data_IF_225495853724
#
_entry.id   IF_225495853724
#
_cell.length_a   1.000
_cell.length_b   1.000
_cell.length_c   1.000
_cell.angle_alpha   90.00
_cell.angle_beta   90.00
_cell.angle_gamma   90.00
#
_symmetry.space_group_name_H-M   'P 1'
#
loop_
_entity.id
_entity.type
_entity.pdbx_description
1 polymer ?
#
# COMPACT_ATOMS: atom_id res chain seq x y z
N UNK A 1 8.31 15.60 -17.91
CA UNK A 1 9.28 15.03 -16.77
C UNK A 1 10.00 14.65 -17.86
N UNK A 2 11.31 14.67 -17.48
CA UNK A 2 12.64 15.07 -17.73
C UNK A 2 13.29 13.34 -17.01
N UNK A 3 13.65 12.92 -18.12
CA UNK A 3 14.82 11.18 -17.49
C UNK A 3 16.05 11.82 -16.82
N UNK A 4 16.07 11.77 -15.25
CA UNK A 4 17.10 12.27 -14.20
C UNK A 4 17.15 10.95 -13.17
N UNK A 5 18.43 10.55 -12.90
CA UNK A 5 18.68 10.14 -11.41
C UNK A 5 18.18 10.20 -10.61
N UNK A 6 17.90 9.74 -9.71
CA UNK A 6 17.17 9.56 -8.60
C UNK A 6 17.75 10.70 -7.26
N UNK A 7 18.90 10.68 -7.33
CA UNK A 7 20.10 11.56 -6.76
C UNK A 7 19.47 12.66 -7.27
N UNK A 8 19.22 12.54 -8.43
CA UNK A 8 19.08 14.38 -8.84
C UNK A 8 17.63 15.00 -8.54
N UNK A 9 16.58 13.69 -8.96
CA UNK A 9 15.39 13.92 -8.65
C UNK A 9 14.90 14.27 -7.61
N UNK A 10 15.59 14.29 -6.33
CA UNK A 10 15.59 14.36 -5.12
C UNK A 10 15.86 15.71 -4.51
N UNK A 11 16.70 16.75 -5.62
CA UNK A 11 17.07 17.72 -4.71
C UNK A 11 16.47 19.09 -5.52
N UNK A 12 16.02 19.73 -4.75
CA UNK A 12 15.25 21.12 -4.73
C UNK A 12 16.11 22.44 -5.70
N UNK A 13 15.07 23.18 -6.62
CA UNK A 13 15.15 23.92 -6.96
C UNK A 13 15.42 25.08 -5.67
N UNK A 14 15.94 26.11 -5.70
CA UNK A 14 15.92 27.46 -4.83
C UNK A 14 14.41 28.20 -5.04
N UNK A 15 13.60 28.19 -5.91
CA UNK A 15 12.12 28.46 -6.11
C UNK A 15 11.66 27.03 -5.16
N UNK A 16 11.71 26.11 -5.00
CA UNK A 16 10.92 25.07 -4.38
C UNK A 16 11.27 25.07 -3.14
N UNK A 17 12.54 25.23 -2.82
CA UNK A 17 12.33 25.65 -1.23
C UNK A 17 11.81 26.86 -1.27
N UNK A 18 11.96 27.94 -1.75
CA UNK A 18 10.96 29.18 -0.96
C UNK A 18 9.50 28.85 -0.95
N UNK A 19 9.10 27.55 -1.83
CA UNK A 19 8.10 27.25 -1.21
C UNK A 19 7.80 26.50 -0.39
N UNK A 20 8.19 26.00 0.08
CA UNK A 20 8.44 24.81 1.38
C UNK A 20 8.68 25.83 2.71
N UNK A 21 9.49 26.97 2.47
CA UNK A 21 9.63 27.94 3.62
C UNK A 21 8.57 27.66 5.07
N UNK A 22 7.33 27.99 4.27
CA UNK A 22 6.50 27.80 5.46
C UNK A 22 6.22 26.92 6.53
N UNK A 23 6.14 25.49 5.85
CA UNK A 23 5.89 24.36 5.99
C UNK A 23 7.29 23.98 7.27
N UNK A 24 8.17 24.27 6.74
CA UNK A 24 9.58 24.54 7.82
C UNK A 24 9.30 25.10 8.42
N UNK A 25 9.25 26.54 8.55
CA UNK A 25 8.83 27.40 9.77
C UNK A 25 8.35 26.81 11.04
N UNK A 26 7.11 26.17 10.26
CA UNK A 26 6.13 25.66 11.14
C UNK A 26 6.59 24.05 12.10
N UNK A 27 6.93 23.68 11.51
CA UNK A 27 7.74 22.54 11.74
C UNK A 27 8.88 22.60 12.85
N UNK A 28 9.75 23.50 12.57
CA UNK A 28 10.58 24.22 13.64
C UNK A 28 9.95 24.88 15.02
N UNK A 29 8.93 25.87 14.50
CA UNK A 29 8.00 26.06 15.80
C UNK A 29 7.02 24.97 16.76
N UNK A 30 6.64 24.35 16.29
CA UNK A 30 6.00 23.06 16.57
C UNK A 30 6.27 22.14 17.66
N UNK A 31 8.05 22.39 17.86
CA UNK A 31 8.94 22.06 19.35
C UNK A 31 8.26 22.70 20.45
N UNK A 32 7.31 23.41 20.58
CA UNK A 32 6.83 24.23 21.32
C UNK A 32 5.20 23.84 21.47
N UNK A 33 4.33 23.15 22.30
CA UNK A 33 3.49 23.14 22.71
C UNK A 33 2.58 23.59 21.84
N UNK A 34 1.71 22.82 21.19
CA UNK A 34 0.13 22.99 21.25
C UNK A 34 -0.41 22.12 21.44
N UNK A 35 -2.02 21.99 21.41
CA UNK A 35 -3.04 21.61 21.29
C UNK A 35 -3.98 21.62 20.29
N UNK A 36 -4.14 20.02 19.85
CA UNK A 36 -4.55 19.75 18.63
C UNK A 36 -6.00 20.82 18.41
N UNK A 37 -6.01 21.90 17.40
CA UNK A 37 -7.41 22.64 17.23
C UNK A 37 -7.98 22.33 15.89
N UNK A 38 -9.54 22.77 15.77
CA UNK A 38 -9.46 22.93 14.27
C UNK A 38 -8.87 23.81 12.87
N UNK A 39 -9.01 25.02 13.84
CA UNK A 39 -8.25 26.10 12.96
C UNK A 39 -6.79 25.98 12.66
N UNK A 40 -6.23 25.34 13.81
CA UNK A 40 -4.97 24.97 13.70
C UNK A 40 -4.67 23.75 12.56
N UNK A 41 -5.71 22.85 12.46
CA UNK A 41 -5.88 21.91 11.03
C UNK A 41 -6.03 22.70 9.77
N UNK A 42 -7.16 23.44 9.97
CA UNK A 42 -7.49 24.37 8.39
C UNK A 42 -6.08 25.27 8.11
N UNK A 43 -5.71 25.63 8.65
CA UNK A 43 -4.23 26.53 8.09
C UNK A 43 -2.91 25.43 7.62
N UNK A 44 -2.70 24.84 8.72
CA UNK A 44 -1.73 23.39 7.98
C UNK A 44 -2.43 22.71 6.18
N UNK A 45 -3.42 22.25 6.52
CA UNK A 45 -4.36 22.00 5.34
C UNK A 45 -4.20 23.02 3.94
N UNK A 46 -4.42 23.95 4.53
CA UNK A 46 -4.10 25.40 3.55
C UNK A 46 -2.85 25.68 3.18
N UNK A 47 -1.68 25.61 3.97
CA UNK A 47 -0.40 25.75 3.23
C UNK A 47 -0.16 24.77 2.79
N UNK A 48 -0.12 23.44 2.54
CA UNK A 48 0.09 22.71 2.28
C UNK A 48 -0.61 21.83 0.99
N UNK A 49 -1.87 22.42 0.53
CA UNK A 49 -2.75 22.54 -0.64
C UNK A 49 -1.37 23.80 -1.65
N UNK A 50 -1.01 24.53 -1.11
CA UNK A 50 -0.72 25.74 -2.11
C UNK A 50 0.89 25.03 -2.46
N UNK A 51 1.33 24.14 -2.10
CA UNK A 51 2.77 23.39 -2.43
C UNK A 51 2.10 22.53 -3.65
N UNK A 52 3.10 22.30 -4.56
CA UNK A 52 3.06 21.40 -5.67
C UNK A 52 2.98 19.63 -4.97
N UNK A 53 2.61 18.85 -4.93
CA UNK A 53 2.62 17.55 -4.46
C UNK A 53 3.80 17.17 -4.58
N UNK A 54 4.09 17.17 -6.27
CA UNK A 54 5.55 16.11 -6.27
C UNK A 54 6.83 16.94 -5.82
N UNK A 55 7.08 18.13 -5.17
CA UNK A 55 8.05 19.35 -4.90
C UNK A 55 7.72 18.54 -3.12
N UNK A 56 6.49 18.44 -2.44
CA UNK A 56 6.52 18.25 -1.20
C UNK A 56 7.24 16.66 -0.90
N UNK A 57 6.41 15.87 -1.69
CA UNK A 57 6.95 14.30 -1.63
C UNK A 57 8.65 14.18 -2.04
N UNK A 58 9.31 15.33 -3.10
CA UNK A 58 10.36 15.27 -3.28
C UNK A 58 11.76 15.68 -1.97
N UNK A 59 10.66 16.75 -1.26
CA UNK A 59 11.45 17.05 0.25
C UNK A 59 11.40 16.36 1.18
N UNK A 60 10.48 15.37 0.91
CA UNK A 60 10.45 13.83 2.27
C UNK A 60 11.44 13.50 2.33
N UNK A 61 11.81 13.15 1.02
CA UNK A 61 13.54 12.47 1.03
C UNK A 61 14.37 12.97 1.87
N UNK A 62 14.66 14.11 1.93
CA UNK A 62 15.31 14.75 2.19
C UNK A 62 15.55 15.42 3.48
N UNK A 63 14.33 16.12 4.27
CA UNK A 63 13.98 16.47 5.15
C UNK A 63 13.28 15.27 6.11
N UNK A 64 13.50 14.31 6.97
CA UNK A 64 12.66 13.72 7.59
C UNK A 64 11.74 13.83 8.38
N UNK A 65 11.91 15.59 8.83
CA UNK A 65 11.20 15.89 9.72
C UNK A 65 9.72 16.22 9.47
N UNK A 66 9.77 16.88 7.82
CA UNK A 66 8.79 16.84 7.27
C UNK A 66 8.27 15.79 6.30
N UNK A 67 8.91 14.47 5.98
CA UNK A 67 7.78 13.33 6.16
C UNK A 67 6.94 12.90 7.53
N UNK A 68 7.32 12.72 8.56
CA UNK A 68 6.79 12.70 9.77
C UNK A 68 6.14 13.97 9.90
N UNK A 69 5.64 15.49 9.74
CA UNK A 69 4.91 16.01 9.93
C UNK A 69 3.62 16.00 9.13
N UNK A 70 4.07 15.46 7.40
CA UNK A 70 3.05 14.93 6.68
C UNK A 70 2.50 14.29 7.30
N UNK A 71 2.66 13.12 8.18
CA UNK A 71 2.12 11.64 8.53
C UNK A 71 1.20 12.50 9.97
N UNK A 72 1.24 13.22 9.92
CA UNK A 72 0.28 13.53 11.35
C UNK A 72 -0.98 13.46 11.25
N UNK A 73 -1.61 12.81 11.95
CA UNK A 73 -3.40 12.39 12.04
C UNK A 73 -4.10 13.09 11.56
N UNK A 74 -4.04 14.28 11.88
CA UNK A 74 -5.06 15.66 12.23
C UNK A 74 -4.84 16.02 10.01
N UNK A 75 -4.20 15.39 9.49
CA UNK A 75 -3.94 15.79 7.79
C UNK A 75 -4.23 14.46 7.07
N UNK A 76 -4.58 13.25 7.67
CA UNK A 76 -5.48 11.92 7.44
C UNK A 76 -6.39 12.51 6.58
N UNK A 77 -7.58 12.79 6.92
CA UNK A 77 -8.89 13.48 5.97
C UNK A 77 -8.09 13.91 4.69
N UNK A 78 -7.40 14.67 5.05
CA UNK A 78 -6.68 15.58 3.25
C UNK A 78 -6.01 14.68 2.11
N UNK A 79 -5.16 13.76 3.19
CA UNK A 79 -4.34 12.56 2.42
C UNK A 79 -5.31 11.68 1.95
N UNK A 80 -6.47 11.26 2.29
CA UNK A 80 -7.23 9.92 1.70
C UNK A 80 -8.10 10.53 0.89
N UNK A 81 -8.45 12.02 1.04
CA UNK A 81 -9.33 12.47 -0.18
C UNK A 81 -8.61 12.24 -1.43
N UNK A 82 -6.91 13.09 -1.24
CA UNK A 82 -5.79 13.11 -2.55
C UNK A 82 -6.20 11.43 -2.91
N UNK A 83 -5.79 10.63 -1.87
CA UNK A 83 -5.69 9.82 -2.63
C UNK A 83 -6.58 8.84 -3.13
N UNK A 84 -7.76 8.97 -2.73
CA UNK A 84 -9.25 8.27 -3.53
C UNK A 84 -9.40 9.15 -4.92
N UNK A 85 -8.93 10.36 -5.17
CA UNK A 85 -8.97 10.83 -6.00
C UNK A 85 -7.86 10.53 -7.43
N UNK A 86 -6.84 10.03 -6.72
CA UNK A 86 -5.90 9.54 -7.60
C UNK A 86 -5.96 8.42 -8.48
N UNK A 87 -7.43 7.69 -8.27
CA UNK A 87 -7.31 6.64 -8.59
C UNK A 87 -8.77 6.81 -10.27
N UNK A 88 -9.21 8.02 -10.18
CA UNK A 88 -10.21 8.03 -11.11
C UNK A 88 -9.85 8.34 -12.19
N UNK A 89 -8.55 8.23 -12.99
CA UNK A 89 -8.11 7.66 -14.15
C UNK A 89 -7.38 6.77 -15.36
N UNK A 90 -7.98 5.84 -13.73
CA UNK A 90 -7.10 4.36 -13.85
C UNK A 90 -8.34 2.82 -13.99
N UNK A 91 -9.27 2.89 -14.86
CA UNK A 91 -10.08 2.35 -15.19
C UNK A 91 -9.50 1.66 -16.08
N UNK A 92 -9.19 -0.03 -15.99
CA UNK A 92 -9.73 -1.02 -16.89
C UNK A 92 -10.76 -0.36 -17.53
N UNK A 93 -10.88 -0.13 -18.96
CA UNK A 93 -11.86 -0.62 -19.83
C UNK A 93 -11.64 -1.57 -20.33
N UNK A 94 -12.62 -3.08 -19.74
CA UNK A 94 -12.53 -4.12 -20.41
C UNK A 94 -13.48 -3.88 -21.96
N UNK A 95 -13.01 -4.35 -22.95
CA UNK A 95 -13.59 -3.99 -24.42
C UNK A 95 -14.99 -5.05 -24.41
N UNK A 96 -15.03 -6.15 -23.36
CA UNK A 96 -16.12 -6.10 -23.50
C UNK A 96 -17.24 -6.03 -22.38
N UNK A 97 -16.63 -4.99 -21.81
CA UNK A 97 -17.97 -4.13 -20.30
C UNK A 97 -18.79 -2.61 -21.05
N UNK A 98 -18.43 -2.35 -22.27
CA UNK A 98 -18.84 -1.23 -23.03
C UNK A 98 -20.59 -1.87 -23.79
N UNK A 99 -21.29 -1.38 -22.45
CA UNK A 99 -22.17 -1.44 -22.71
C UNK A 99 -22.46 0.43 -23.12
N UNK A 100 -23.05 0.66 -23.85
CA UNK A 100 -23.13 2.42 -24.58
C UNK A 100 -24.34 2.93 -23.68
N UNK A 101 -24.57 2.56 -22.47
CA UNK A 101 -25.27 3.28 -21.71
C UNK A 101 -25.22 3.55 -20.37
N UNK A 102 -24.20 2.60 -19.41
CA UNK A 102 -23.84 3.32 -18.53
C UNK A 102 -21.89 4.03 -18.65
N UNK A 103 -21.57 4.83 -18.75
CA UNK A 103 -20.17 5.90 -18.38
C UNK A 103 -19.18 4.59 -16.94
N UNK A 104 -18.35 3.76 -17.97
CA UNK A 104 -17.76 3.38 -16.27
C UNK A 104 -17.56 3.70 -15.13
N UNK A 105 -17.80 3.83 -14.04
CA UNK A 105 -17.88 4.56 -12.86
C UNK A 105 -16.16 4.59 -12.53
N UNK A 106 -15.75 5.85 -12.40
CA UNK A 106 -14.39 6.26 -12.69
C UNK A 106 -13.69 5.20 -10.78
N UNK A 107 -12.83 4.49 -10.97
CA UNK A 107 -12.46 3.83 -10.02
C UNK A 107 -11.88 4.93 -8.79
N UNK A 108 -11.67 4.27 -8.14
CA UNK A 108 -11.46 5.27 -6.41
C UNK A 108 -10.55 4.40 -5.61
N UNK A 109 -9.22 5.05 -5.60
CA UNK A 109 -8.58 4.15 -4.23
C UNK A 109 -9.44 4.50 -2.76
N UNK A 110 -9.12 3.27 -2.20
CA UNK A 110 -9.27 3.06 -0.83
C UNK A 110 -8.33 3.55 0.52
N UNK A 111 -8.60 4.15 1.24
CA UNK A 111 -7.46 4.37 2.42
C UNK A 111 -7.43 3.29 2.87
N UNK A 112 -6.17 2.15 3.00
CA UNK A 112 -6.19 1.19 4.09
C UNK A 112 -5.69 1.32 5.32
N UNK A 113 -5.92 0.51 6.51
CA UNK A 113 -5.00 0.83 7.84
C UNK A 113 -3.66 0.02 7.94
N UNK A 114 -2.99 -0.55 7.00
CA UNK A 114 -1.66 -1.15 7.46
C UNK A 114 -0.58 0.04 6.74
N UNK A 115 -0.74 1.06 6.04
CA UNK A 115 -0.27 2.14 5.36
C UNK A 115 -0.81 3.45 5.43
N UNK A 116 0.25 4.38 5.81
CA UNK A 116 -0.23 5.65 5.93
C UNK A 116 -0.60 6.25 4.68
N UNK A 117 -1.85 6.96 4.13
CA UNK A 117 -2.27 7.27 2.79
C UNK A 117 -1.31 8.28 2.25
N UNK A 118 -0.36 8.74 3.05
CA UNK A 118 0.34 10.03 2.37
C UNK A 118 1.78 9.08 1.51
N UNK A 119 2.45 8.13 2.43
CA UNK A 119 3.34 7.09 1.52
C UNK A 119 2.65 6.30 0.10
N UNK A 120 1.69 6.20 0.54
CA UNK A 120 0.46 5.40 -1.06
C UNK A 120 0.69 6.57 -1.78
N UNK A 121 0.37 7.81 -1.65
CA UNK A 121 0.72 9.33 -2.91
C UNK A 121 2.25 9.15 -3.01
N UNK A 122 3.10 9.00 -2.33
CA UNK A 122 4.39 9.04 -1.94
C UNK A 122 4.76 7.90 -3.68
N UNK A 123 4.41 6.46 -3.25
CA UNK A 123 4.30 5.12 -3.72
C UNK A 123 3.81 4.99 -5.46
N UNK A 124 2.62 5.85 -4.99
CA UNK A 124 2.25 5.93 -7.07
C UNK A 124 2.78 7.13 -7.65
N UNK A 125 3.67 8.36 -6.89
CA UNK A 125 3.99 9.27 -7.61
C UNK A 125 5.44 9.16 -8.17
N UNK A 126 6.42 8.47 -7.16
CA UNK A 126 7.52 7.34 -7.41
C UNK A 126 7.28 6.58 -8.60
N UNK A 127 6.64 5.94 -8.47
CA UNK A 127 6.49 4.63 -9.54
C UNK A 127 5.74 5.08 -10.60
N UNK A 128 5.25 6.08 -11.18
CA UNK A 128 5.12 6.94 -12.00
C UNK A 128 6.80 7.56 -12.59
N UNK A 129 7.78 7.50 -12.03
CA UNK A 129 9.05 7.98 -12.55
C UNK A 129 9.77 7.06 -13.20
N UNK A 130 9.08 5.67 -12.29
CA UNK A 130 9.52 4.34 -12.55
C UNK A 130 9.18 3.88 -14.23
N UNK A 131 7.91 4.08 -14.68
CA UNK A 131 7.59 3.66 -15.96
C UNK A 131 7.81 4.61 -16.70
N UNK A 132 8.19 6.07 -16.36
CA UNK A 132 8.54 6.78 -17.48
C UNK A 132 9.58 6.60 -18.17
N UNK A 133 11.00 6.62 -16.86
CA UNK A 133 12.22 6.03 -17.17
C UNK A 133 12.52 4.58 -17.89
N UNK A 134 11.75 3.61 -17.64
CA UNK A 134 11.15 2.43 -17.62
C UNK A 134 11.15 2.07 -19.44
N UNK A 135 10.48 2.71 -19.69
CA UNK A 135 10.01 2.89 -21.01
C UNK A 135 10.93 3.50 -22.41
N UNK A 136 11.77 4.53 -21.88
CA UNK A 136 12.44 5.12 -22.31
C UNK A 136 13.54 4.10 -23.09
N UNK A 137 13.72 4.71 -24.44
CA UNK A 137 14.54 3.89 -25.81
C UNK A 137 15.56 4.05 -25.15
N UNK A 138 16.11 4.89 -24.59
CA UNK A 138 17.62 5.19 -24.55
C UNK A 138 18.46 4.46 -23.21
N UNK A 139 18.87 3.62 -23.10
CA UNK A 139 19.56 2.75 -22.18
C UNK A 139 19.56 3.33 -21.02
N UNK A 140 20.76 4.36 -21.08
CA UNK A 140 20.68 5.55 -20.21
C UNK A 140 20.02 6.02 -19.13
N UNK A 141 18.86 6.42 -19.74
CA UNK A 141 17.57 6.75 -19.14
C UNK A 141 16.73 5.52 -18.16
N UNK A 142 17.06 4.25 -19.02
CA UNK A 142 16.08 3.18 -18.61
C UNK A 142 16.75 2.56 -17.35
N UNK A 143 18.19 2.80 -17.65
CA UNK A 143 19.38 2.52 -16.07
C UNK A 143 18.70 3.09 -14.52
N UNK A 144 18.43 4.38 -14.74
CA UNK A 144 17.40 5.18 -13.97
C UNK A 144 16.18 4.17 -12.86
N UNK A 145 15.50 3.83 -13.76
CA UNK A 145 14.37 2.81 -13.28
C UNK A 145 14.29 2.34 -12.35
N UNK A 146 15.13 1.60 -12.26
CA UNK A 146 15.25 0.48 -11.22
C UNK A 146 15.38 0.97 -9.60
N UNK A 147 15.96 1.84 -9.77
CA UNK A 147 16.11 2.66 -7.95
C UNK A 147 14.59 3.25 -7.73
N UNK A 148 13.84 4.03 -8.86
CA UNK A 148 12.80 4.75 -8.46
C UNK A 148 11.95 3.14 -8.08
N UNK A 149 12.11 2.53 -8.76
CA UNK A 149 11.13 0.82 -8.58
C UNK A 149 11.59 0.46 -7.39
N UNK A 150 12.32 0.15 -6.63
CA UNK A 150 12.91 0.11 -5.21
C UNK A 150 12.61 1.35 -4.50
N UNK A 151 12.56 2.02 -4.39
CA UNK A 151 12.06 3.15 -3.72
C UNK A 151 10.22 3.14 -3.59
N UNK A 152 9.29 2.88 -4.65
CA UNK A 152 8.31 2.98 -4.43
C UNK A 152 7.97 1.60 -3.58
N UNK A 153 8.89 0.24 -3.86
CA UNK A 153 8.58 -0.70 -3.06
C UNK A 153 8.91 -0.41 -1.47
N UNK A 154 10.01 -0.07 -1.20
CA UNK A 154 10.02 0.45 0.04
C UNK A 154 8.90 1.51 0.72
N UNK A 155 8.29 2.17 -0.20
CA UNK A 155 6.77 2.72 0.26
C UNK A 155 6.07 1.79 0.30
N UNK A 156 6.42 0.29 0.32
CA UNK A 156 5.22 -0.71 0.22
C UNK A 156 4.14 -0.15 -0.70
N UNK A 157 4.05 0.32 -1.96
CA UNK A 157 3.55 0.92 -2.93
C UNK A 157 3.25 -0.91 -3.85
N UNK A 158 1.75 -1.60 -3.85
CA UNK A 158 1.44 -2.58 -4.09
C UNK A 158 2.03 -2.46 -6.06
N UNK A 159 2.10 -2.41 -6.33
CA UNK A 159 2.04 -2.01 -8.13
C UNK A 159 4.21 -1.95 -8.47
N UNK A 160 4.40 -1.81 -7.45
CA UNK A 160 6.47 -1.71 -7.33
C UNK A 160 6.39 -2.99 -6.63
N UNK A 161 6.28 -3.30 -5.42
CA UNK A 161 6.57 -4.54 -4.70
C UNK A 161 5.99 -5.59 -5.61
N UNK A 162 4.93 -5.52 -6.14
CA UNK A 162 4.20 -6.69 -6.94
C UNK A 162 5.42 -6.77 -8.77
N UNK A 163 6.24 -5.79 -8.87
CA UNK A 163 6.82 -5.69 -10.37
C UNK A 163 7.99 -6.78 -9.53
N UNK A 164 8.88 -6.47 -8.63
CA UNK A 164 9.39 -6.71 -7.86
C UNK A 164 9.56 -8.43 -7.46
N UNK A 165 8.46 -8.84 -7.17
CA UNK A 165 7.87 -10.21 -6.89
C UNK A 165 8.18 -10.99 -7.99
N UNK A 166 7.27 -10.64 -9.22
CA UNK A 166 7.27 -11.00 -10.55
C UNK A 166 8.24 -10.76 -11.24
N UNK A 167 9.37 -10.14 -11.37
CA UNK A 167 10.81 -10.25 -11.59
C UNK A 167 11.74 -11.22 -10.65
N UNK A 168 11.68 -11.58 -9.62
CA UNK A 168 11.94 -12.41 -9.29
C UNK A 168 11.46 -13.63 -9.39
N UNK A 169 10.10 -14.43 -9.06
CA UNK A 169 9.19 -14.97 -9.23
C UNK A 169 10.04 -15.93 -10.62
N UNK A 170 9.64 -15.09 -11.59
CA UNK A 170 9.78 -15.75 -12.91
C UNK A 170 11.16 -15.56 -13.57
N UNK A 171 12.40 -15.34 -13.09
CA UNK A 171 13.65 -15.96 -12.60
C UNK A 171 13.94 -16.57 -11.56
N UNK A 172 12.74 -17.59 -11.47
CA UNK A 172 13.45 -18.93 -10.27
C UNK A 172 13.58 -18.29 -9.08
N UNK A 173 13.92 -17.05 -8.67
CA UNK A 173 14.42 -16.90 -7.28
C UNK A 173 13.60 -16.26 -6.22
N UNK A 174 12.98 -17.79 -5.91
CA UNK A 174 12.05 -18.16 -4.67
C UNK A 174 12.24 -17.50 -3.68
N UNK A 175 13.44 -17.58 -3.41
CA UNK A 175 14.10 -16.74 -1.54
C UNK A 175 13.70 -15.42 -2.17
N UNK A 176 14.42 -14.73 -3.20
CA UNK A 176 13.72 -13.31 -3.31
C UNK A 176 12.66 -12.62 -3.60
N UNK A 177 11.62 -13.41 -4.27
CA UNK A 177 10.32 -13.50 -4.29
C UNK A 177 9.40 -13.26 -3.07
N UNK A 178 9.96 -14.35 -1.92
CA UNK A 178 9.59 -14.60 -0.75
C UNK A 178 9.57 -13.54 0.04
N UNK A 179 10.70 -13.04 -0.18
CA UNK A 179 10.65 -11.31 0.79
C UNK A 179 9.83 -10.04 0.45
N UNK A 180 9.94 -10.54 -0.91
CA UNK A 180 8.19 -9.54 -1.49
C UNK A 180 6.76 -9.82 -0.95
N UNK A 181 6.87 -11.31 -1.24
CA UNK A 181 5.59 -11.71 -1.21
C UNK A 181 4.97 -11.78 0.73
N UNK A 182 6.08 -11.96 1.52
CA UNK A 182 6.05 -12.12 2.84
C UNK A 182 5.48 -10.24 3.25
N UNK A 183 6.36 -9.01 2.53
CA UNK A 183 5.79 -7.62 2.92
C UNK A 183 4.68 -7.02 2.12
N UNK A 184 4.38 -8.07 1.22
CA UNK A 184 2.87 -7.55 0.29
C UNK A 184 2.42 -8.34 1.33
N UNK A 185 2.58 -9.40 2.02
CA UNK A 185 1.18 -10.03 2.81
C UNK A 185 1.17 -9.01 4.38
N UNK A 186 2.11 -8.44 4.58
CA UNK A 186 1.85 -7.67 5.37
C UNK A 186 1.46 -6.59 5.03
N UNK A 187 1.59 -5.66 4.18
CA UNK A 187 1.20 -4.29 3.85
C UNK A 187 -0.60 -4.72 3.25
N UNK A 188 -0.82 -5.60 2.39
CA UNK A 188 -2.05 -5.87 1.83
C UNK A 188 -2.52 -7.25 1.70
N UNK A 189 -2.62 -7.87 2.93
CA UNK A 189 -3.13 -9.26 3.41
C UNK A 189 -4.00 -9.71 2.10
N UNK A 190 -5.24 -9.84 1.79
CA UNK A 190 -5.32 -11.37 1.13
C UNK A 190 -4.74 -11.51 -0.24
N UNK A 191 -4.25 -10.22 -1.08
CA UNK A 191 -3.54 -10.35 -2.19
C UNK A 191 -2.27 -10.85 -1.75
N UNK A 192 -2.11 -10.36 -1.02
CA UNK A 192 -0.08 -10.57 -0.09
C UNK A 192 0.18 -12.54 0.28
N UNK A 193 -1.10 -12.62 0.96
CA UNK A 193 -0.84 -13.95 0.92
C UNK A 193 -1.48 -15.17 -0.05
N UNK A 194 -2.42 -14.58 -0.97
CA UNK A 194 -2.47 -15.48 -2.20
C UNK A 194 -1.03 -14.77 -3.32
N UNK A 195 0.01 -14.16 -3.21
CA UNK A 195 0.64 -14.47 -3.50
C UNK A 195 1.97 -15.15 -3.32
N UNK A 196 1.98 -15.51 -1.69
CA UNK A 196 2.86 -16.20 -0.58
C UNK A 196 1.90 -17.99 -1.20
N UNK A 197 0.57 -18.19 -1.88
CA UNK A 197 0.42 -19.06 -1.80
C UNK A 197 0.53 -19.75 -2.86
N UNK A 198 1.39 -19.04 -3.84
CA UNK A 198 1.59 -19.15 -5.15
C UNK A 198 3.34 -19.77 -4.95
N UNK A 199 3.92 -18.98 -4.35
CA UNK A 199 5.55 -18.93 -4.35
C UNK A 199 5.91 -20.22 -3.28
N UNK A 200 4.86 -20.74 -2.56
CA UNK A 200 5.09 -22.15 -1.63
C UNK A 200 4.45 -22.98 -2.68
N UNK A 201 3.44 -23.11 -3.14
CA UNK A 201 3.35 -23.67 -4.82
C UNK A 201 4.26 -24.51 -5.10
N UNK A 202 4.70 -22.70 -5.79
CA UNK A 202 6.16 -23.26 -6.98
C UNK A 202 7.40 -24.20 -6.20
N UNK A 203 7.63 -23.80 -5.06
CA UNK A 203 8.26 -24.36 -4.08
C UNK A 203 7.88 -25.57 -3.55
N UNK A 204 7.06 -26.38 -4.20
CA UNK A 204 6.36 -27.80 -3.69
C UNK A 204 5.80 -27.96 -2.16
N UNK A 205 6.34 -26.65 -1.58
CA UNK A 205 5.18 -26.87 0.13
C UNK A 205 4.44 -26.52 -0.28
N UNK A 206 3.16 -27.45 -0.71
CA UNK A 206 1.75 -27.35 -0.87
C UNK A 206 1.04 -27.78 0.81
N UNK A 207 1.47 -27.50 1.57
CA UNK A 207 0.53 -27.59 2.92
C UNK A 207 0.56 -26.15 2.80
N UNK A 208 1.62 -25.53 2.96
CA UNK A 208 2.14 -24.14 3.51
C UNK A 208 1.50 -23.23 2.33
N UNK A 209 1.67 -23.75 0.86
CA UNK A 209 0.76 -22.50 -0.30
C UNK A 209 -0.88 -22.95 0.39
N UNK A 210 -2.01 -24.32 0.73
CA UNK A 210 -3.26 -23.99 1.47
C UNK A 210 -3.37 -23.43 2.47
N UNK A 211 -2.03 -23.63 3.58
CA UNK A 211 -1.92 -22.69 4.80
C UNK A 211 -2.59 -21.59 4.32
N UNK A 212 -1.40 -20.57 3.23
CA UNK A 212 -1.52 -19.24 2.82
C UNK A 212 -3.13 -18.87 1.97
N UNK A 213 -3.44 -19.49 1.13
CA UNK A 213 -4.88 -19.87 0.97
C UNK A 213 -6.17 -19.61 1.91
N UNK A 214 -6.02 -20.46 2.82
CA UNK A 214 -7.02 -20.28 4.35
C UNK A 214 -6.81 -18.78 4.71
N UNK A 215 -5.22 -18.72 4.79
CA UNK A 215 -5.46 -16.87 5.39
C UNK A 215 -5.92 -15.95 4.75
N UNK A 216 -5.86 -15.95 3.15
CA UNK A 216 -6.55 -15.47 2.56
C UNK A 216 -7.62 -15.32 2.29
N UNK A 217 -8.14 -16.19 2.70
CA UNK A 217 -9.65 -16.30 2.49
C UNK A 217 -10.26 -15.54 4.07
N UNK A 218 -9.75 -16.23 5.02
CA UNK A 218 -10.00 -15.75 5.91
C UNK A 218 -10.14 -13.86 6.27
N UNK A 219 -8.90 -13.56 5.66
CA UNK A 219 -8.73 -11.88 5.92
C UNK A 219 -9.54 -11.48 4.90
N UNK A 220 -10.13 -11.93 4.25
CA UNK A 220 -11.28 -11.09 2.64
C UNK A 220 -12.28 -10.15 3.19
N UNK A 221 -12.79 -10.88 4.01
CA UNK A 221 -13.94 -9.82 5.02
C UNK A 221 -13.32 -8.11 5.07
N UNK A 222 -11.92 -8.28 5.74
CA UNK A 222 -11.38 -7.44 6.19
C UNK A 222 -10.27 -6.71 5.14
N UNK A 223 -10.14 -7.07 3.92
CA UNK A 223 -9.00 -6.68 2.75
C UNK A 223 -9.68 -5.58 1.82
N UNK A 224 -11.00 -5.24 1.84
CA UNK A 224 -11.54 -4.47 0.85
C UNK A 224 -10.83 -3.49 0.04
N UNK A 225 -10.08 -2.77 1.46
CA UNK A 225 -9.39 -1.82 0.53
C UNK A 225 -8.27 -2.04 -0.19
N UNK A 226 -7.37 -2.93 0.13
CA UNK A 226 -6.27 -3.69 0.05
C UNK A 226 -6.28 -4.61 -1.61
N UNK A 227 -7.49 -4.93 -1.48
CA UNK A 227 -7.94 -5.63 -3.20
C UNK A 227 -7.83 -4.50 -4.42
N UNK A 228 -9.17 -3.64 -3.49
CA UNK A 228 -9.27 -2.55 -4.17
C UNK A 228 -7.74 -1.72 -5.13
N UNK A 229 -7.07 -1.46 -4.25
CA UNK A 229 -6.09 -0.69 -4.44
C UNK A 229 -5.28 -1.44 -5.08
N UNK A 230 -4.85 -2.87 -4.73
CA UNK A 230 -3.79 -3.63 -5.39
C UNK A 230 -4.22 -3.58 -7.41
N UNK A 231 -5.16 -4.14 -7.19
CA UNK A 231 -6.21 -4.90 -8.21
C UNK A 231 -6.98 -3.44 -9.35
N UNK A 232 -7.13 -2.22 -8.53
CA UNK A 232 -7.22 -1.34 -9.36
C UNK A 232 -9.05 -1.33 -9.85
N UNK A 233 -9.58 -1.65 -8.77
CA UNK A 233 -11.33 -2.07 -8.64
C UNK A 233 -11.77 -3.84 -9.07
N UNK A 234 -10.79 -4.00 -9.31
CA UNK A 234 -11.33 -5.64 -10.37
C UNK A 234 -11.36 -6.20 -8.51
N UNK A 235 -12.32 -7.04 -8.67
CA UNK A 235 -12.75 -8.31 -7.73
C UNK A 235 -11.87 -9.27 -7.59
N UNK A 236 -11.90 -9.96 -6.91
CA UNK A 236 -10.85 -11.12 -5.92
C UNK A 236 -11.18 -12.13 -7.40
N UNK A 237 -12.47 -12.80 -7.22
CA UNK A 237 -13.30 -13.12 -8.58
C UNK A 237 -12.69 -13.28 -9.33
N UNK A 238 -12.29 -12.03 -10.24
CA UNK A 238 -12.23 -11.39 -11.78
C UNK A 238 -10.99 -12.15 -12.06
N UNK A 239 -9.69 -11.78 -10.52
CA UNK A 239 -8.36 -12.07 -10.73
C UNK A 239 -8.21 -13.35 -10.58
N UNK A 240 -8.80 -14.23 -9.65
CA UNK A 240 -8.68 -15.59 -10.08
C UNK A 240 -9.25 -16.23 -10.89
N UNK A 241 -10.42 -15.67 -11.63
CA UNK A 241 -10.64 -16.49 -12.88
C UNK A 241 -9.40 -15.80 -14.12
N UNK A 242 -8.74 -14.60 -13.90
CA UNK A 242 -7.91 -14.66 -14.84
C UNK A 242 -6.45 -15.48 -14.68
N UNK A 243 -6.44 -15.84 -13.27
CA UNK A 243 -5.75 -16.94 -13.12
C UNK A 243 -6.04 -18.48 -13.12
N UNK A 244 -7.25 -18.89 -13.72
CA UNK A 244 -7.82 -19.83 -14.01
C UNK A 244 -8.49 -20.59 -12.86
N UNK A 245 -8.49 -20.16 -11.73
CA UNK A 245 -9.03 -20.22 -10.51
C UNK A 245 -10.55 -20.70 -10.64
N UNK A 246 -11.13 -20.99 -10.69
CA UNK A 246 -12.80 -20.55 -10.91
C UNK A 246 -13.57 -20.55 -9.73
N UNK A 247 -12.77 -21.38 -8.69
CA UNK A 247 -13.42 -21.38 -7.32
C UNK A 247 -12.24 -21.61 -6.09
N UNK A 248 -11.62 -20.77 -5.38
CA UNK A 248 -10.88 -21.27 -3.70
C UNK A 248 -11.36 -22.70 -3.39
N UNK A 249 -12.41 -22.79 -3.28
CA UNK A 249 -12.51 -24.70 -2.84
C UNK A 249 -11.93 -25.17 -3.86
N UNK A 250 -12.04 -25.57 -5.19
CA UNK A 250 -11.23 -26.24 -6.26
C UNK A 250 -9.94 -26.54 -5.81
N UNK A 251 -9.43 -24.65 -5.88
CA UNK A 251 -7.56 -24.95 -5.38
C UNK A 251 -7.18 -25.23 -4.20
N UNK A 252 -8.13 -25.16 -2.48
CA UNK A 252 -7.88 -25.98 -1.74
C UNK A 252 -7.68 -27.95 -1.69
N UNK A 253 -9.00 -27.99 -2.42
CA UNK A 253 -8.92 -29.39 -2.69
C UNK A 253 -7.63 -29.92 -3.10
N UNK A 254 -7.23 -29.21 -4.34
CA UNK A 254 -6.33 -29.21 -5.10
C UNK A 254 -5.04 -29.36 -4.70
N UNK A 255 -4.62 -28.62 -3.56
CA UNK A 255 -3.86 -28.41 -2.94
C UNK A 255 -3.55 -29.29 -1.37
N UNK A 256 -4.75 -29.68 -0.92
CA UNK A 256 -4.63 -30.58 -0.16
C UNK A 256 -4.68 -32.03 -0.76
N UNK A 257 -4.99 -32.39 -1.85
CA UNK A 257 -4.56 -33.38 -2.59
C UNK A 257 -3.12 -33.85 -2.83
N UNK A 258 -1.91 -32.89 -3.08
CA UNK A 258 -0.87 -32.56 -3.70
C UNK A 258 0.18 -32.90 -2.00
N UNK A 259 -0.75 -32.37 -0.74
CA UNK A 259 -0.08 -32.17 0.66
C UNK A 259 -0.42 -33.67 1.07
N UNK A 260 -0.78 -34.52 -0.09
CA UNK A 260 -1.12 -35.79 0.97
C UNK A 260 -2.01 -35.81 2.55
N UNK A 261 -2.92 -34.75 2.60
CA UNK A 261 -3.61 -34.02 3.71
C UNK A 261 -5.12 -35.04 3.76
N UNK A 262 -5.59 -35.45 4.19
CA UNK A 262 -6.98 -35.44 4.55
C UNK A 262 -7.57 -34.21 4.69
N UNK A 263 -9.26 -34.20 3.71
CA UNK A 263 -9.88 -32.77 4.56
C UNK A 263 -10.41 -32.83 5.89
N UNK A 264 -10.77 -33.86 6.31
CA UNK A 264 -10.42 -33.74 8.10
C UNK A 264 -9.61 -32.98 8.65
N UNK A 265 -7.94 -32.93 8.23
CA UNK A 265 -7.13 -32.54 8.79
C UNK A 265 -7.28 -30.68 8.33
N UNK A 266 -7.76 -30.39 7.64
CA UNK A 266 -7.93 -29.32 7.01
C UNK A 266 -8.72 -28.72 7.43
N UNK A 267 -10.07 -29.03 7.20
CA UNK A 267 -10.82 -28.76 8.16
C UNK A 267 -11.31 -28.14 9.91
N UNK A 268 -10.26 -29.11 10.82
CA UNK A 268 -10.01 -29.17 11.76
C UNK A 268 -8.58 -28.36 12.68
N UNK A 269 -7.66 -28.89 11.63
CA UNK A 269 -6.15 -27.77 12.15
C UNK A 269 -5.84 -27.02 11.29
N UNK A 270 -6.01 -26.71 10.02
CA UNK A 270 -5.25 -25.81 9.23
C UNK A 270 -6.16 -24.92 9.20
N UNK A 271 -7.32 -25.04 9.27
CA UNK A 271 -8.66 -23.83 9.18
C UNK A 271 -8.23 -23.09 10.47
N UNK A 272 -8.03 -23.45 12.10
CA UNK A 272 -7.86 -23.18 13.57
C UNK A 272 -6.52 -22.55 13.16
N UNK A 273 -5.17 -23.15 12.46
CA UNK A 273 -4.17 -22.55 12.18
C UNK A 273 -4.27 -20.83 11.49
N UNK A 274 -5.17 -20.94 10.48
CA UNK A 274 -5.35 -20.26 9.60
C UNK A 274 -6.18 -19.11 10.57
N UNK A 275 -6.99 -19.26 11.17
CA UNK A 275 -7.95 -18.58 11.99
C UNK A 275 -6.64 -17.67 13.00
N UNK A 276 -6.19 -18.92 13.89
CA UNK A 276 -4.97 -17.44 14.60
C UNK A 276 -4.18 -17.33 14.16
N UNK A 277 -3.65 -17.46 12.29
CA UNK A 277 -2.50 -15.89 11.96
C UNK A 277 -3.45 -15.05 11.68
N UNK A 278 -4.44 -15.03 11.33
CA UNK A 278 -6.01 -13.91 10.67
C UNK A 278 -5.97 -13.61 12.03
N UNK A 279 -6.14 -14.18 13.28
CA UNK A 279 -6.64 -13.52 14.77
C UNK A 279 -5.64 -12.28 15.03
N UNK A 280 -4.11 -13.12 15.16
CA UNK A 280 -2.87 -12.34 15.49
C UNK A 280 -2.66 -10.60 14.38
N UNK A 281 -2.97 -10.94 13.23
CA UNK A 281 -2.74 -9.77 12.38
C UNK A 281 -4.13 -8.45 12.98
N UNK A 282 -4.90 -9.33 12.53
CA UNK A 282 -6.48 -8.12 12.91
C UNK A 282 -6.03 -7.40 14.04
N UNK A 283 -5.78 -8.48 15.91
CA UNK A 283 -5.40 -7.69 16.57
C UNK A 283 -4.05 -6.62 16.93
N UNK A 284 -3.34 -6.94 16.43
CA UNK A 284 -2.02 -6.27 16.04
C UNK A 284 -2.57 -4.65 15.32
N UNK A 285 -3.38 -4.71 14.17
CA UNK A 285 -3.87 -3.20 14.05
C UNK A 285 -4.87 -2.75 14.55
N UNK A 286 -5.98 -3.60 15.60
CA UNK A 286 -6.01 -2.80 16.44
C UNK A 286 -5.35 -2.47 17.88
N UNK A 287 -4.57 -2.92 17.88
CA UNK A 287 -3.54 -2.20 19.22
C UNK A 287 -2.79 -0.83 18.74
N UNK A 288 -2.37 -1.38 17.77
CA UNK A 288 -1.83 -0.04 16.98
C UNK A 288 -2.48 1.22 16.64
N UNK A 289 -4.43 1.06 16.37
CA UNK A 289 -4.85 1.96 16.17
C UNK A 289 -5.47 2.70 17.68
N UNK A 290 -5.82 1.78 18.53
CA UNK A 290 -5.94 1.91 20.00
C UNK A 290 -4.36 2.86 20.74
N UNK A 291 -3.41 2.50 20.41
CA UNK A 291 -2.09 3.34 20.71
C UNK A 291 -2.58 4.94 20.18
N UNK A 292 -2.46 4.65 18.79
CA UNK A 292 -3.06 5.80 17.92
C UNK A 292 -3.97 7.11 18.36
N UNK A 293 -5.40 6.54 18.75
CA UNK A 293 -6.48 6.83 19.49
C UNK A 293 -6.46 7.16 20.81
N UNK A 294 -5.41 6.60 21.73
CA UNK A 294 -4.99 6.58 23.20
C UNK A 294 -3.91 7.67 23.26
N UNK A 295 -3.54 7.94 22.51
CA UNK A 295 -2.59 9.27 22.22
C UNK A 295 -3.37 10.41 22.30
N UNK A 296 -4.37 10.38 21.42
CA UNK A 296 -5.57 11.28 22.09
C UNK A 296 -6.51 11.30 23.34
N UNK A 297 -6.60 10.35 23.72
CA UNK A 297 -7.26 10.55 24.86
C UNK A 297 -6.17 10.62 26.07
N UNK A 298 -5.38 10.47 26.06
CA UNK A 298 -4.44 11.05 27.02
C UNK A 298 -4.05 12.37 27.20
N UNK A 299 -4.26 13.25 26.06
CA UNK A 299 -3.87 14.64 26.07
C UNK A 299 -5.38 14.68 26.15
N UNK A 300 -6.60 14.22 26.37
CA UNK A 300 -7.77 14.72 26.54
C UNK A 300 -7.88 14.54 28.37
N UNK A 301 -7.72 13.28 28.69
CA UNK A 301 -7.94 13.49 30.19
C UNK A 301 -6.61 13.76 31.50
N UNK A 302 -5.83 14.43 30.58
CA UNK A 302 -5.24 15.46 31.50
C UNK A 302 -5.87 16.69 31.33
N UNK A 303 -6.84 17.30 30.96
CA UNK A 303 -7.35 18.81 31.14
C UNK A 303 -8.83 18.72 31.75
N UNK A 304 -8.82 17.41 32.54
CA UNK A 304 -10.00 17.44 33.97
C UNK A 304 -9.52 17.45 35.11
N UNK A 305 -8.66 17.74 35.44
CA UNK A 305 -8.27 17.42 36.74
C UNK A 305 -7.14 18.85 37.39
N UNK A 306 -7.62 20.20 37.28
CA UNK A 306 -7.29 21.35 37.49
C UNK A 306 -8.37 22.47 37.38
N UNK A 307 -9.82 22.29 38.16
CA UNK A 307 -10.60 23.02 38.45
C UNK A 307 -11.00 22.70 39.90
#
# INVERSE_FOLDING_TARGET
MEHIPFTEFVKLSKEELIALNPILALIEQQQQDKVETEAYTAVLVNIIKNIDLGVLIRATFTYPKLDDFCKLPVLTPFWNERWRLSGRGHNPIDEEDINDDEPAKPHEYKPQVTLPTFDLLKGIYIYVQYKFNNTSENSRYRSYAHAYLKCAAQLGYFPALNAMYLDAFQAGKLDQALIYALRLAELYWTPGYLLLCLINYQADNYQEALLNLLVAEKLLPFSGAMINNAYQGDSIESILRGAGLNDLTTAKHFLAELSHLPMSYVTSSLYKQAKKITDNILQKFDKEEEVLNGAEKNTTSAITMQY
#
